data_IF_839845651257
#
_entry.id   IF_839845651257
#
_cell.length_a   1.000
_cell.length_b   1.000
_cell.length_c   1.000
_cell.angle_alpha   90.00
_cell.angle_beta   90.00
_cell.angle_gamma   90.00
#
_symmetry.space_group_name_H-M   'P 1'
#
loop_
_entity.id
_entity.type
_entity.pdbx_description
1 polymer ?
#
# COMPACT_ATOMS: atom_id res chain seq x y z
N UNK A 1 -18.14 -7.55 8.53
CA UNK A 1 -18.23 -8.54 9.42
C UNK A 1 -19.77 -8.62 9.40
N UNK A 2 -20.11 -9.72 9.72
CA UNK A 2 -21.69 -9.91 9.95
C UNK A 2 -22.21 -9.18 11.11
N UNK A 3 -23.18 -8.81 10.98
CA UNK A 3 -23.98 -7.78 12.17
C UNK A 3 -24.25 -8.70 13.35
N UNK A 4 -23.90 -8.01 14.37
CA UNK A 4 -23.71 -8.63 15.74
C UNK A 4 -25.03 -8.76 16.04
N UNK A 5 -25.90 -9.94 16.09
CA UNK A 5 -27.29 -10.47 16.46
C UNK A 5 -27.66 -10.31 17.79
N UNK A 6 -26.51 -10.11 18.79
CA UNK A 6 -26.25 -10.32 20.23
C UNK A 6 -27.30 -9.55 20.95
N UNK A 7 -27.36 -8.28 20.49
CA UNK A 7 -28.32 -7.15 21.00
C UNK A 7 -29.64 -7.69 20.93
N UNK A 8 -30.39 -8.48 20.44
CA UNK A 8 -31.40 -9.33 20.32
C UNK A 8 -31.85 -9.95 21.91
N UNK A 9 -31.10 -10.73 22.24
CA UNK A 9 -31.10 -11.12 23.70
C UNK A 9 -30.95 -10.36 24.80
N UNK A 10 -30.71 -9.19 24.54
CA UNK A 10 -30.63 -8.31 25.67
C UNK A 10 -32.26 -6.96 25.83
N UNK A 11 -32.48 -7.18 26.81
CA UNK A 11 -33.68 -5.59 26.98
C UNK A 11 -32.66 -4.71 26.23
N UNK A 12 -33.43 -3.58 25.63
CA UNK A 12 -33.09 -2.15 25.48
C UNK A 12 -32.31 -1.49 26.59
N UNK A 13 -30.84 -0.93 26.54
CA UNK A 13 -29.85 -0.40 27.32
C UNK A 13 -30.48 0.51 28.32
N UNK A 14 -30.10 0.43 29.34
CA UNK A 14 -30.60 1.13 30.68
C UNK A 14 -29.56 2.22 30.95
N UNK A 15 -29.69 3.37 31.33
CA UNK A 15 -28.61 4.47 31.76
C UNK A 15 -28.64 3.88 33.05
N UNK A 16 -27.58 4.01 33.70
CA UNK A 16 -27.28 3.77 35.45
C UNK A 16 -26.15 4.34 35.55
N UNK A 17 -26.49 5.13 36.95
CA UNK A 17 -25.44 5.97 37.37
C UNK A 17 -24.98 5.08 39.10
N UNK A 18 -24.00 4.92 38.91
CA UNK A 18 -23.22 4.29 40.24
C UNK A 18 -21.95 4.74 40.54
N UNK A 19 -21.12 4.19 41.53
CA UNK A 19 -19.66 4.60 42.35
C UNK A 19 -18.84 4.87 41.02
N UNK A 20 -18.99 3.90 40.27
CA UNK A 20 -18.26 3.94 38.86
C UNK A 20 -18.16 4.68 37.92
N UNK A 21 -19.16 5.73 37.98
CA UNK A 21 -19.67 6.33 37.13
C UNK A 21 -20.71 5.85 36.39
N UNK A 22 -21.05 6.81 35.20
CA UNK A 22 -21.77 6.42 34.40
C UNK A 22 -21.94 5.43 33.30
N UNK A 23 -22.89 4.54 33.41
CA UNK A 23 -22.55 3.07 32.66
C UNK A 23 -24.18 2.69 31.90
N UNK A 24 -24.22 2.24 30.90
CA UNK A 24 -25.34 1.22 30.18
C UNK A 24 -25.08 0.06 30.88
N UNK A 25 -26.72 -0.02 31.17
CA UNK A 25 -27.14 -1.32 31.84
C UNK A 25 -27.68 -2.20 30.95
N UNK A 26 -27.16 -3.80 30.05
CA UNK A 26 -28.08 -4.74 29.58
C UNK A 26 -28.35 -5.68 29.87
N UNK A 27 -29.62 -5.89 30.04
CA UNK A 27 -30.46 -7.05 30.89
C UNK A 27 -30.44 -7.93 29.83
N UNK A 28 -30.06 -9.58 30.30
CA UNK A 28 -30.26 -10.68 29.66
C UNK A 28 -31.43 -10.90 29.92
N UNK A 29 -32.12 -11.23 28.92
CA UNK A 29 -34.00 -12.06 28.79
C UNK A 29 -34.29 -13.34 29.54
N UNK A 30 -32.74 -14.02 29.17
CA UNK A 30 -32.58 -15.56 29.48
C UNK A 30 -32.39 -15.57 30.86
N UNK A 31 -31.70 -14.47 31.93
CA UNK A 31 -31.36 -15.31 33.14
C UNK A 31 -30.98 -13.86 33.75
N UNK A 32 -31.01 -13.56 35.07
CA UNK A 32 -30.79 -12.82 36.39
C UNK A 32 -29.75 -11.87 35.60
N UNK A 33 -28.50 -12.31 35.23
CA UNK A 33 -27.36 -11.31 34.79
C UNK A 33 -27.62 -10.44 33.63
N UNK A 34 -26.85 -9.10 34.56
CA UNK A 34 -26.80 -7.92 33.60
C UNK A 34 -25.29 -7.69 33.38
N UNK A 35 -25.19 -6.92 32.55
CA UNK A 35 -23.96 -6.16 32.18
C UNK A 35 -23.47 -5.32 31.33
N UNK A 36 -22.67 -4.35 32.12
CA UNK A 36 -22.41 -2.64 32.19
C UNK A 36 -21.19 -2.46 31.69
N UNK A 37 -21.01 -1.06 30.83
CA UNK A 37 -20.17 -0.71 29.91
C UNK A 37 -20.41 1.04 29.99
N UNK A 38 -19.18 1.31 29.92
CA UNK A 38 -19.05 2.70 30.45
C UNK A 38 -19.64 3.49 29.35
N UNK A 39 -20.36 4.83 29.64
CA UNK A 39 -20.99 5.77 28.70
C UNK A 39 -20.20 6.59 28.54
N UNK A 40 -19.76 7.33 27.49
CA UNK A 40 -19.25 8.86 27.13
C UNK A 40 -20.07 9.81 27.03
N UNK A 41 -21.61 9.77 26.78
CA UNK A 41 -22.31 10.66 26.23
C UNK A 41 -22.90 10.70 27.90
N UNK A 42 -23.62 12.60 27.48
CA UNK A 42 -24.17 12.73 28.63
C UNK A 42 -25.45 12.34 29.40
N UNK A 43 -25.88 12.74 30.21
CA UNK A 43 -26.71 12.21 30.95
C UNK A 43 -28.16 11.71 29.97
N UNK A 44 -28.93 12.77 29.61
CA UNK A 44 -29.93 12.71 28.51
C UNK A 44 -29.71 11.95 27.56
N UNK A 45 -28.66 11.48 26.92
CA UNK A 45 -28.67 11.26 25.64
C UNK A 45 -28.59 9.58 25.28
N UNK A 46 -29.47 9.36 24.36
CA UNK A 46 -29.82 7.54 24.34
C UNK A 46 -28.70 7.21 23.88
N UNK A 47 -28.52 5.63 23.62
CA UNK A 47 -27.59 4.74 23.40
C UNK A 47 -27.28 4.97 21.99
N UNK A 48 -27.91 5.28 20.86
CA UNK A 48 -27.83 5.48 19.86
C UNK A 48 -26.99 6.49 19.61
N UNK A 49 -26.96 7.60 20.60
CA UNK A 49 -26.59 8.77 20.06
C UNK A 49 -25.10 9.04 20.40
N UNK A 50 -24.03 7.26 21.09
CA UNK A 50 -23.08 7.58 21.28
C UNK A 50 -21.96 7.32 20.06
N UNK A 51 -21.32 8.04 19.69
CA UNK A 51 -20.35 7.60 18.96
C UNK A 51 -18.64 8.23 18.48
N UNK A 52 -18.22 7.09 19.15
CA UNK A 52 -18.42 5.21 18.71
C UNK A 52 -19.52 5.04 19.57
N UNK A 53 -19.82 4.17 19.45
CA UNK A 53 -20.59 2.90 20.07
C UNK A 53 -19.56 2.37 20.69
N UNK A 54 -19.62 1.80 22.08
CA UNK A 54 -18.88 0.89 23.06
C UNK A 54 -18.61 -0.21 22.76
N UNK A 55 -17.72 -1.14 22.50
CA UNK A 55 -17.04 -2.23 21.92
C UNK A 55 -18.64 -3.32 22.81
N UNK A 56 -18.96 -3.94 22.16
CA UNK A 56 -20.08 -5.24 22.91
C UNK A 56 -20.05 -6.12 23.10
N UNK A 57 -18.37 -6.86 22.96
CA UNK A 57 -17.75 -8.19 22.40
C UNK A 57 -18.35 -8.96 23.89
N UNK A 58 -18.13 -8.12 25.13
CA UNK A 58 -18.91 -9.27 26.16
C UNK A 58 -20.24 -9.64 26.40
N UNK A 59 -21.37 -9.16 25.32
CA UNK A 59 -22.76 -9.72 25.16
C UNK A 59 -22.55 -10.81 24.40
N UNK A 60 -21.97 -11.23 23.14
CA UNK A 60 -21.93 -12.42 23.06
C UNK A 60 -21.41 -13.44 23.24
N UNK A 61 -20.42 -13.14 24.31
CA UNK A 61 -19.87 -14.30 24.99
C UNK A 61 -20.26 -14.86 26.07
N UNK A 62 -21.23 -14.00 26.40
CA UNK A 62 -22.52 -14.26 27.51
C UNK A 62 -23.45 -15.43 26.71
N UNK A 63 -24.09 -14.45 25.78
CA UNK A 63 -25.36 -15.66 25.00
C UNK A 63 -24.76 -16.75 24.75
N UNK A 64 -23.67 -17.19 24.57
CA UNK A 64 -22.94 -18.38 24.01
C UNK A 64 -22.84 -19.34 26.04
N UNK A 65 -23.35 -18.62 26.72
CA UNK A 65 -23.56 -19.28 27.84
C UNK A 65 -24.61 -20.46 28.07
N UNK A 66 -26.12 -19.50 27.14
CA UNK A 66 -27.50 -19.79 27.45
C UNK A 66 -27.84 -21.09 26.41
N UNK A 67 -26.93 -22.07 25.52
CA UNK A 67 -26.75 -23.02 24.60
C UNK A 67 -26.84 -22.35 23.69
N UNK A 68 -27.02 -22.83 22.76
CA UNK A 68 -27.63 -22.56 21.17
C UNK A 68 -29.18 -21.81 21.20
N UNK A 69 -28.88 -20.61 20.59
CA UNK A 69 -30.47 -19.63 20.62
C UNK A 69 -31.33 -20.13 20.54
N UNK A 70 -31.76 -21.11 18.89
CA UNK A 70 -32.69 -21.75 18.19
C UNK A 70 -32.85 -23.05 19.10
N UNK A 71 -32.34 -23.47 20.55
CA UNK A 71 -32.63 -24.53 21.72
C UNK A 71 -33.75 -24.16 22.98
N UNK A 72 -33.92 -22.99 23.19
CA UNK A 72 -34.27 -22.37 24.14
C UNK A 72 -35.61 -22.35 24.26
N UNK A 73 -36.24 -23.43 24.44
CA UNK A 73 -38.02 -24.02 24.15
C UNK A 73 -38.29 -22.54 25.70
N UNK A 74 -40.00 -22.07 25.35
CA UNK A 74 -40.63 -21.54 26.58
C UNK A 74 -41.27 -22.34 27.44
N UNK A 75 -40.78 -21.96 28.91
CA UNK A 75 -41.09 -23.08 29.54
C UNK A 75 -42.75 -23.64 30.03
N UNK A 76 -42.82 -24.70 29.26
CA UNK A 76 -44.08 -25.13 29.61
C UNK A 76 -44.74 -26.45 29.03
N UNK A 77 -43.74 -28.04 29.38
CA UNK A 77 -43.73 -29.10 28.97
C UNK A 77 -43.38 -30.02 30.08
N UNK A 78 -44.48 -30.73 30.18
CA UNK A 78 -44.05 -32.12 31.37
C UNK A 78 -43.09 -32.96 30.81
N UNK A 79 -42.46 -34.14 31.38
CA UNK A 79 -41.20 -34.95 30.97
C UNK A 79 -41.78 -36.61 30.69
N UNK A 80 -41.31 -36.99 29.83
CA UNK A 80 -41.09 -38.54 29.55
C UNK A 80 -41.62 -38.93 28.49
N UNK A 81 -40.79 -39.14 26.98
CA UNK A 81 -41.00 -39.95 26.30
C UNK A 81 -39.67 -40.23 25.65
N UNK A 82 -39.10 -41.70 25.23
CA UNK A 82 -37.95 -42.35 24.41
C UNK A 82 -38.01 -41.66 22.66
N UNK A 83 -36.46 -41.55 22.94
CA UNK A 83 -36.37 -40.25 21.92
C UNK A 83 -36.23 -40.86 20.65
N UNK A 84 -37.45 -40.79 20.06
CA UNK A 84 -37.79 -41.37 18.40
C UNK A 84 -37.49 -39.96 17.56
N UNK A 85 -36.95 -39.72 16.66
CA UNK A 85 -36.82 -38.67 15.71
C UNK A 85 -37.88 -37.90 15.73
N UNK A 86 -37.81 -36.75 16.43
CA UNK A 86 -38.92 -35.57 16.64
C UNK A 86 -39.41 -35.07 14.55
N UNK A 87 -40.28 -35.33 15.01
CA UNK A 87 -40.90 -34.68 13.89
C UNK A 87 -39.97 -33.90 13.07
N UNK A 88 -39.93 -32.81 13.84
CA UNK A 88 -38.68 -31.35 13.93
C UNK A 88 -37.58 -32.00 12.83
N UNK A 89 -36.74 -32.89 13.66
CA UNK A 89 -35.88 -33.28 13.05
C UNK A 89 -36.38 -34.24 11.86
N UNK A 90 -37.29 -34.75 11.50
CA UNK A 90 -37.60 -34.97 10.20
C UNK A 90 -37.67 -34.13 9.20
N UNK A 91 -38.99 -32.97 9.65
CA UNK A 91 -38.75 -32.00 8.93
C UNK A 91 -37.79 -31.48 8.38
N UNK A 92 -36.11 -31.24 9.25
CA UNK A 92 -35.13 -30.32 9.17
C UNK A 92 -34.54 -31.38 7.75
N UNK A 93 -34.55 -32.81 8.13
CA UNK A 93 -33.80 -33.87 7.16
C UNK A 93 -34.45 -33.12 5.54
N UNK A 94 -35.89 -33.53 5.79
CA UNK A 94 -36.34 -33.41 4.73
C UNK A 94 -36.10 -32.08 3.88
N UNK A 95 -36.29 -31.15 4.55
CA UNK A 95 -35.85 -29.37 4.04
C UNK A 95 -33.95 -29.96 3.30
N UNK A 96 -33.59 -30.30 4.27
CA UNK A 96 -31.73 -30.59 3.97
C UNK A 96 -31.69 -31.72 2.59
N UNK A 97 -32.14 -32.64 2.35
CA UNK A 97 -32.75 -32.86 1.27
C UNK A 97 -33.25 -32.80 -0.21
N UNK A 98 -34.15 -31.85 0.13
CA UNK A 98 -34.89 -31.11 -0.41
C UNK A 98 -34.13 -30.01 -1.48
N UNK A 99 -33.67 -29.24 -0.96
CA UNK A 99 -32.07 -28.25 -1.00
C UNK A 99 -31.30 -29.00 -1.44
N UNK A 100 -30.68 -30.10 -0.95
CA UNK A 100 -29.54 -31.22 -1.97
C UNK A 100 -29.97 -30.97 -3.04
N UNK A 101 -31.34 -30.89 -3.39
CA UNK A 101 -31.72 -31.76 -4.95
C UNK A 101 -31.94 -30.52 -5.58
N UNK A 102 -32.67 -29.30 -4.87
CA UNK A 102 -32.25 -27.99 -5.68
C UNK A 102 -30.96 -27.65 -6.08
N UNK A 103 -29.63 -28.10 -5.05
CA UNK A 103 -28.31 -27.89 -5.56
C UNK A 103 -27.62 -29.06 -5.53
N UNK A 104 -28.00 -30.16 -6.06
CA UNK A 104 -26.90 -31.37 -6.82
C UNK A 104 -25.60 -30.92 -6.35
N UNK A 105 -25.00 -32.14 -6.33
CA UNK A 105 -23.52 -31.86 -5.96
C UNK A 105 -22.90 -31.55 -6.72
N UNK A 106 -22.48 -30.26 -7.28
CA UNK A 106 -22.03 -30.09 -8.58
C UNK A 106 -20.31 -30.64 -8.18
N UNK A 107 -20.39 -31.38 -9.17
CA UNK A 107 -18.52 -31.96 -9.04
C UNK A 107 -17.81 -30.36 -9.26
N UNK A 108 -16.97 -30.17 -8.66
CA UNK A 108 -16.95 -28.53 -9.07
C UNK A 108 -15.66 -28.36 -9.93
N UNK A 109 -15.69 -28.12 -11.09
CA UNK A 109 -14.85 -28.14 -12.60
C UNK A 109 -14.28 -27.18 -12.23
N UNK A 110 -12.83 -26.91 -13.29
CA UNK A 110 -12.07 -25.92 -13.32
C UNK A 110 -12.90 -24.63 -13.70
N UNK A 111 -13.53 -24.66 -14.77
CA UNK A 111 -14.42 -23.72 -15.12
C UNK A 111 -15.52 -22.85 -14.32
N UNK A 112 -16.30 -23.91 -13.23
CA UNK A 112 -16.97 -23.03 -12.05
C UNK A 112 -15.82 -22.43 -11.07
N UNK A 113 -14.85 -22.93 -10.86
CA UNK A 113 -14.04 -22.68 -10.04
C UNK A 113 -13.36 -21.02 -10.40
N UNK A 114 -12.93 -20.81 -11.80
CA UNK A 114 -12.62 -19.82 -12.22
C UNK A 114 -14.12 -18.78 -11.69
N UNK A 115 -14.89 -19.13 -11.88
CA UNK A 115 -15.76 -18.02 -12.44
C UNK A 115 -16.00 -17.51 -10.72
N UNK A 116 -15.93 -18.83 -9.66
CA UNK A 116 -16.45 -17.89 -8.70
C UNK A 116 -15.01 -17.23 -8.21
N UNK A 117 -13.66 -17.60 -8.84
CA UNK A 117 -12.43 -17.11 -8.06
C UNK A 117 -12.38 -15.34 -8.85
N UNK A 118 -12.78 -15.30 -9.92
CA UNK A 118 -13.04 -14.32 -10.48
C UNK A 118 -14.43 -13.24 -10.32
N UNK A 119 -15.13 -13.59 -9.89
CA UNK A 119 -16.24 -13.20 -8.84
C UNK A 119 -15.89 -12.40 -7.47
N UNK A 120 -15.11 -13.31 -6.55
CA UNK A 120 -14.42 -12.84 -5.51
C UNK A 120 -13.32 -12.06 -5.95
N UNK A 121 -12.93 -11.69 -6.78
CA UNK A 121 -11.73 -10.54 -7.22
C UNK A 121 -12.55 -9.27 -7.08
N UNK A 122 -13.85 -9.43 -8.09
CA UNK A 122 -14.13 -8.00 -7.86
C UNK A 122 -15.00 -7.38 -6.85
N UNK A 123 -15.76 -8.57 -5.97
CA UNK A 123 -16.64 -8.19 -5.08
C UNK A 123 -16.03 -7.47 -3.99
N UNK A 124 -14.29 -8.08 -3.42
CA UNK A 124 -13.28 -7.35 -2.66
C UNK A 124 -11.85 -6.66 -3.27
N UNK A 125 -12.56 -5.74 -4.41
CA UNK A 125 -11.71 -5.17 -5.13
C UNK A 125 -10.65 -5.15 -5.26
N UNK A 126 -10.07 -6.82 -5.68
CA UNK A 126 -8.76 -7.75 -5.85
C UNK A 126 -8.01 -6.92 -7.15
N UNK A 127 -6.81 -6.80 -7.22
CA UNK A 127 -5.94 -6.76 -8.48
C UNK A 127 -6.28 -8.27 -9.23
N UNK A 128 -6.50 -8.02 -10.74
CA UNK A 128 -6.25 -9.31 -11.03
C UNK A 128 -5.37 -10.15 -11.34
N UNK A 129 -4.45 -9.68 -11.05
CA UNK A 129 -3.10 -10.04 -10.84
C UNK A 129 -3.27 -11.55 -9.49
N UNK A 130 -3.83 -10.72 -8.65
CA UNK A 130 -3.97 -11.86 -7.15
C UNK A 130 -3.81 -13.51 -7.38
N UNK A 131 -4.64 -14.17 -8.49
CA UNK A 131 -4.07 -15.39 -8.80
C UNK A 131 -2.74 -15.91 -9.34
N UNK A 132 -1.84 -15.21 -9.33
CA UNK A 132 -0.72 -14.85 -9.86
C UNK A 132 0.25 -14.73 -8.86
N UNK A 133 0.18 -14.18 -7.72
CA UNK A 133 0.94 -14.20 -6.26
C UNK A 133 1.04 -15.57 -5.93
N UNK A 134 2.60 -15.42 -5.43
CA UNK A 134 3.39 -16.47 -4.82
C UNK A 134 2.68 -17.02 -3.32
N UNK A 135 1.71 -16.10 -2.52
CA UNK A 135 0.82 -16.12 -1.32
C UNK A 135 0.14 -16.58 -1.87
N UNK A 136 -0.61 -16.44 -2.48
CA UNK A 136 -2.04 -17.41 -2.51
C UNK A 136 -1.78 -18.80 -3.32
N UNK A 137 -0.96 -19.13 -4.49
CA UNK A 137 -0.55 -20.34 -4.77
C UNK A 137 0.34 -21.05 -3.05
N UNK A 138 0.94 -20.50 -2.45
CA UNK A 138 1.15 -21.53 -1.58
C UNK A 138 0.03 -21.85 -0.82
N UNK A 139 -0.95 -21.20 -0.06
CA UNK A 139 -2.19 -21.70 0.19
C UNK A 139 -3.06 -22.53 -0.52
N UNK A 140 -3.44 -22.59 -1.60
CA UNK A 140 -4.06 -23.15 -2.23
C UNK A 140 -2.89 -24.36 -2.83
N UNK A 141 -1.71 -24.50 -2.31
CA UNK A 141 -0.92 -25.74 -2.37
C UNK A 141 -1.57 -26.51 -1.30
N UNK A 142 -1.02 -25.75 -0.18
CA UNK A 142 -1.34 -26.00 1.16
C UNK A 142 -2.83 -26.82 1.23
N UNK A 143 -3.61 -26.14 1.26
CA UNK A 143 -4.81 -26.52 1.25
C UNK A 143 -5.27 -28.46 0.59
N UNK A 144 -4.42 -28.63 -0.49
CA UNK A 144 -4.17 -29.94 -1.51
C UNK A 144 -5.34 -29.05 -2.49
N UNK A 145 -5.69 -28.15 -2.95
CA UNK A 145 -6.52 -27.81 -3.94
C UNK A 145 -5.81 -28.29 -5.03
N UNK A 146 -7.03 -28.86 -5.96
CA UNK A 146 -7.03 -29.58 -7.41
C UNK A 146 -7.13 -28.87 -8.41
N UNK A 147 -7.66 -27.17 -8.20
CA UNK A 147 -8.01 -26.30 -9.06
C UNK A 147 -6.82 -25.63 -9.23
N UNK A 148 -6.48 -25.49 -11.32
CA UNK A 148 -5.29 -24.44 -10.99
C UNK A 148 -5.87 -22.94 -10.85
N UNK A 149 -4.83 -21.96 -10.21
CA UNK A 149 -5.42 -20.52 -10.07
C UNK A 149 -5.20 -19.80 -11.38
N UNK A 150 -6.49 -19.00 -11.87
CA UNK A 150 -6.25 -18.60 -13.06
C UNK A 150 -5.11 -17.38 -13.13
N UNK A 151 -4.31 -16.68 -14.34
CA UNK A 151 -3.86 -15.82 -14.69
C UNK A 151 -4.84 -14.66 -14.80
N UNK A 152 -4.24 -13.43 -15.09
CA UNK A 152 -5.16 -12.35 -15.16
C UNK A 152 -6.23 -12.15 -15.70
N UNK A 153 -5.50 -12.44 -16.95
CA UNK A 153 -6.34 -12.55 -18.51
C UNK A 153 -7.36 -13.58 -18.37
N UNK A 154 -7.13 -14.70 -17.83
CA UNK A 154 -8.15 -15.72 -17.72
C UNK A 154 -9.17 -15.86 -16.58
N UNK A 155 -9.08 -14.76 -15.78
CA UNK A 155 -10.27 -14.16 -14.46
C UNK A 155 -11.03 -13.37 -15.56
N UNK A 156 -10.46 -12.27 -15.83
CA UNK A 156 -10.93 -11.72 -16.92
C UNK A 156 -11.15 -12.06 -17.90
N UNK A 157 -11.45 -12.77 -18.85
CA UNK A 157 -11.84 -13.28 -20.25
C UNK A 157 -12.88 -14.27 -20.05
N UNK A 158 -12.88 -15.50 -18.90
CA UNK A 158 -13.74 -16.07 -18.51
C UNK A 158 -15.31 -14.97 -17.99
N UNK A 159 -14.90 -14.12 -17.01
CA UNK A 159 -16.12 -13.66 -16.60
C UNK A 159 -16.68 -12.32 -18.06
N UNK A 160 -16.16 -12.24 -18.83
CA UNK A 160 -16.67 -10.87 -19.57
C UNK A 160 -17.39 -11.58 -20.90
N UNK A 161 -16.72 -12.97 -21.35
CA UNK A 161 -17.34 -14.05 -21.98
C UNK A 161 -18.42 -14.78 -21.36
N UNK A 162 -19.05 -14.93 -20.48
CA UNK A 162 -20.02 -15.62 -19.86
C UNK A 162 -21.04 -14.79 -19.49
N UNK A 163 -20.66 -13.51 -19.50
CA UNK A 163 -21.99 -12.28 -19.60
C UNK A 163 -21.97 -11.83 -20.59
N UNK A 164 -23.25 -12.01 -21.34
CA UNK A 164 -23.63 -11.41 -22.67
C UNK A 164 -23.90 -9.85 -22.73
N UNK A 165 -24.19 -9.23 -21.52
CA UNK A 165 -24.35 -8.08 -21.58
C UNK A 165 -22.93 -7.03 -20.95
N UNK A 166 -22.03 -7.94 -20.84
CA UNK A 166 -20.77 -7.41 -20.68
C UNK A 166 -19.88 -7.62 -22.47
N UNK A 167 -20.17 -8.21 -23.04
CA UNK A 167 -19.52 -8.50 -24.36
C UNK A 167 -19.72 -7.08 -25.47
N UNK A 168 -20.64 -6.29 -24.88
CA UNK A 168 -20.59 -4.91 -25.80
C UNK A 168 -19.34 -4.22 -25.59
N UNK A 169 -18.78 -4.80 -24.22
CA UNK A 169 -17.16 -3.48 -23.56
C UNK A 169 -16.01 -4.44 -24.17
N UNK A 170 -16.16 -5.71 -24.34
CA UNK A 170 -14.98 -6.09 -25.23
C UNK A 170 -14.22 -5.36 -26.42
N UNK A 171 -13.47 -5.07 -26.28
CA UNK A 171 -12.52 -4.58 -27.15
C UNK A 171 -12.17 -5.42 -28.82
N UNK A 172 -12.81 -4.66 -29.64
CA UNK A 172 -12.82 -5.31 -31.03
C UNK A 172 -10.87 -5.73 -31.20
N UNK A 173 -10.46 -6.56 -31.84
CA UNK A 173 -8.97 -6.22 -32.44
C UNK A 173 -8.55 -5.34 -32.61
N UNK A 174 -9.48 -4.46 -33.67
CA UNK A 174 -9.11 -3.10 -34.12
C UNK A 174 -8.90 -2.16 -32.99
N UNK A 175 -9.78 -2.00 -31.84
CA UNK A 175 -9.45 -1.37 -30.39
C UNK A 175 -8.05 -1.51 -29.70
N UNK A 176 -7.44 -2.73 -30.08
CA UNK A 176 -6.87 -3.42 -29.13
C UNK A 176 -5.47 -2.74 -29.85
N UNK A 177 -5.16 -2.72 -31.16
CA UNK A 177 -4.13 -2.47 -32.05
C UNK A 177 -4.03 -0.87 -32.16
N UNK A 178 -4.86 -0.14 -31.84
CA UNK A 178 -5.04 1.64 -30.98
C UNK A 178 -4.73 1.89 -30.05
N UNK A 179 -5.18 1.03 -29.19
CA UNK A 179 -4.53 0.97 -27.52
C UNK A 179 -3.36 0.33 -27.35
N UNK A 180 -2.70 -0.44 -28.16
CA UNK A 180 -1.37 -0.61 -28.20
C UNK A 180 -0.32 0.54 -28.99
N UNK A 181 -0.92 1.02 -30.10
CA UNK A 181 -0.27 2.65 -30.50
C UNK A 181 -0.38 3.73 -30.06
N UNK A 182 -1.16 3.61 -28.83
CA UNK A 182 -1.51 4.75 -27.57
C UNK A 182 -0.15 4.25 -26.50
N UNK A 183 -0.24 3.13 -26.15
CA UNK A 183 0.49 2.82 -25.20
C UNK A 183 2.43 3.16 -25.44
N UNK A 184 2.52 3.07 -26.88
CA UNK A 184 3.57 3.07 -27.45
C UNK A 184 4.14 4.44 -27.11
N UNK A 185 3.42 5.47 -27.75
CA UNK A 185 3.03 7.10 -27.76
C UNK A 185 3.40 7.67 -26.48
N UNK A 186 2.31 6.84 -25.40
CA UNK A 186 2.52 7.17 -24.06
C UNK A 186 3.77 6.89 -23.42
N UNK A 187 4.58 5.24 -23.67
CA UNK A 187 5.66 5.35 -23.12
C UNK A 187 6.70 5.82 -22.48
N UNK A 188 6.76 7.45 -23.38
CA UNK A 188 8.38 8.56 -22.63
C UNK A 188 7.77 8.80 -22.17
N UNK A 189 6.75 8.81 -21.12
CA UNK A 189 6.35 9.56 -20.00
C UNK A 189 6.37 8.65 -18.97
N UNK A 190 6.23 7.21 -18.91
CA UNK A 190 6.35 5.77 -17.82
C UNK A 190 8.25 6.03 -17.74
N UNK A 191 8.96 6.48 -18.74
CA UNK A 191 10.44 6.14 -18.81
C UNK A 191 10.86 7.98 -18.32
N UNK A 192 10.30 8.86 -18.51
CA UNK A 192 11.13 9.93 -18.07
C UNK A 192 10.60 10.12 -16.29
N UNK A 193 9.27 9.76 -16.38
CA UNK A 193 8.90 9.71 -14.50
C UNK A 193 9.61 8.57 -13.53
N UNK A 194 9.98 7.54 -14.62
CA UNK A 194 10.69 6.96 -13.50
C UNK A 194 12.19 7.34 -13.84
N UNK A 195 12.69 7.78 -14.19
CA UNK A 195 14.18 8.42 -14.33
C UNK A 195 14.20 9.49 -13.07
N UNK A 196 13.10 10.28 -13.31
CA UNK A 196 12.50 11.52 -12.31
C UNK A 196 12.72 11.30 -10.93
N UNK A 197 11.99 9.64 -11.10
CA UNK A 197 12.15 9.40 -9.64
C UNK A 197 12.94 8.78 -8.87
N UNK A 198 13.89 8.42 -9.49
CA UNK A 198 15.21 7.75 -8.74
C UNK A 198 15.64 8.55 -7.78
N UNK A 199 15.66 8.60 -6.47
CA UNK A 199 16.08 8.62 -5.50
C UNK A 199 17.77 9.31 -5.46
N UNK A 200 18.54 8.60 -6.08
CA UNK A 200 20.06 8.96 -6.32
C UNK A 200 20.54 9.31 -7.77
N UNK A 201 19.90 10.55 -8.22
CA UNK A 201 19.85 11.36 -9.59
C UNK A 201 19.25 12.58 -9.05
N UNK A 202 20.19 13.68 -9.26
CA UNK A 202 19.61 14.72 -9.05
C UNK A 202 18.75 15.30 -9.86
N UNK A 203 17.10 15.81 -9.84
CA UNK A 203 16.45 15.96 -10.72
C UNK A 203 16.28 17.12 -11.70
N UNK A 204 16.84 18.03 -10.97
CA UNK A 204 16.40 19.55 -11.11
C UNK A 204 17.37 19.95 -12.50
N UNK A 205 18.21 19.52 -12.50
CA UNK A 205 19.18 19.62 -14.15
C UNK A 205 18.33 18.71 -15.20
N UNK A 206 17.86 17.23 -14.91
CA UNK A 206 17.23 17.06 -15.96
C UNK A 206 15.95 17.24 -16.66
N UNK A 207 15.37 18.40 -15.93
CA UNK A 207 14.28 18.62 -16.21
C UNK A 207 13.79 19.26 -17.72
N UNK A 208 14.87 20.19 -17.81
CA UNK A 208 14.74 20.83 -19.31
C UNK A 208 14.69 19.91 -20.08
N UNK A 209 16.02 18.49 -20.46
CA UNK A 209 16.32 18.02 -21.40
C UNK A 209 15.11 16.90 -21.09
N UNK A 210 14.60 16.54 -20.11
CA UNK A 210 13.38 15.63 -20.87
C UNK A 210 12.05 16.05 -20.91
N UNK A 211 11.36 17.25 -20.92
CA UNK A 211 10.52 17.76 -21.67
C UNK A 211 10.95 18.01 -23.29
N UNK A 212 12.57 18.22 -23.45
CA UNK A 212 12.41 18.40 -24.98
C UNK A 212 12.49 16.52 -25.36
N UNK A 213 13.19 15.51 -24.73
CA UNK A 213 12.93 14.38 -25.16
C UNK A 213 11.24 14.03 -25.30
N UNK A 214 10.90 14.43 -24.03
CA UNK A 214 9.15 13.92 -24.49
C UNK A 214 8.62 15.08 -25.98
N UNK A 215 9.43 16.40 -26.21
CA UNK A 215 8.51 16.98 -27.21
C UNK A 215 8.78 16.01 -28.07
N UNK A 216 10.35 15.49 -28.55
CA UNK A 216 10.57 15.44 -29.55
C UNK A 216 9.93 13.76 -30.21
N UNK A 217 9.33 12.73 -28.79
CA UNK A 217 8.98 12.25 -29.04
C UNK A 217 7.48 11.83 -29.86
N UNK A 218 6.74 13.08 -29.20
CA UNK A 218 5.39 13.15 -29.52
C UNK A 218 5.44 14.19 -31.03
N UNK A 219 6.17 14.59 -31.29
CA UNK A 219 6.35 15.58 -32.54
C UNK A 219 6.67 14.27 -33.90
N UNK A 220 7.41 13.11 -33.29
CA UNK A 220 7.65 12.24 -34.67
C UNK A 220 6.13 11.35 -34.11
N UNK A 221 5.47 11.25 -33.42
CA UNK A 221 4.13 10.54 -33.40
C UNK A 221 2.96 11.35 -34.28
N UNK A 222 3.26 12.70 -34.35
CA UNK A 222 2.19 13.69 -34.93
C UNK A 222 2.54 13.75 -36.63
N UNK A 223 3.81 13.61 -36.75
CA UNK A 223 4.27 13.61 -38.31
C UNK A 223 4.50 12.14 -38.61
N UNK A 224 4.04 11.53 -38.01
CA UNK A 224 4.06 9.69 -38.86
C UNK A 224 2.30 9.81 -39.22
N UNK A 225 2.68 9.83 -41.01
CA UNK A 225 1.55 9.19 -41.95
C UNK A 225 0.75 8.25 -41.88
N UNK A 226 1.21 6.89 -41.07
CA UNK A 226 0.85 6.02 -41.13
C UNK A 226 0.16 5.93 -39.94
N UNK A 227 0.61 6.82 -38.96
CA UNK A 227 -0.39 6.63 -37.66
C UNK A 227 -1.93 6.92 -37.90
N UNK A 228 -3.30 6.91 -37.16
CA UNK A 228 -4.38 7.11 -37.31
C UNK A 228 -4.70 8.52 -36.72
N UNK A 229 -5.52 9.34 -38.01
CA UNK A 229 -5.75 10.50 -37.41
C UNK A 229 -6.21 11.02 -36.04
N UNK A 230 -6.98 10.13 -35.32
CA UNK A 230 -7.16 10.59 -34.06
C UNK A 230 -6.09 10.39 -33.23
N UNK A 231 -4.90 9.44 -33.42
CA UNK A 231 -3.92 9.40 -32.54
C UNK A 231 -2.67 10.97 -32.51
N UNK A 232 -2.78 11.12 -34.37
CA UNK A 232 -2.13 12.18 -34.65
C UNK A 232 -2.64 13.43 -34.47
N UNK A 233 -4.09 14.14 -33.91
CA UNK A 233 -4.75 15.02 -32.63
C UNK A 233 -4.27 14.96 -31.48
N UNK A 234 -4.11 13.56 -31.13
CA UNK A 234 -4.05 13.15 -29.84
C UNK A 234 -2.64 13.97 -29.58
N UNK A 235 -1.44 13.46 -30.08
CA UNK A 235 -0.02 13.98 -30.36
C UNK A 235 -0.08 15.58 -30.54
N UNK A 236 -0.80 16.33 -30.69
CA UNK A 236 -0.95 17.47 -31.28
C UNK A 236 -1.57 18.25 -29.94
N UNK A 237 -2.56 17.86 -29.42
CA UNK A 237 -3.09 18.09 -28.53
C UNK A 237 -2.33 18.17 -27.14
N UNK A 238 -1.19 17.08 -26.93
CA UNK A 238 -0.36 16.38 -26.02
C UNK A 238 1.02 17.18 -25.92
N UNK A 239 1.61 18.22 -27.32
CA UNK A 239 2.14 18.86 -27.76
C UNK A 239 2.44 20.43 -27.32
N UNK A 240 1.11 20.71 -27.50
CA UNK A 240 0.60 22.22 -27.26
C UNK A 240 0.34 22.18 -25.46
N UNK A 241 0.01 21.32 -24.77
CA UNK A 241 0.29 21.11 -23.50
C UNK A 241 1.56 21.18 -22.61
N UNK A 242 1.96 19.92 -23.50
CA UNK A 242 3.67 20.23 -23.25
C UNK A 242 4.88 21.19 -22.74
N UNK A 243 4.40 21.74 -24.23
CA UNK A 243 5.28 22.91 -24.44
C UNK A 243 4.47 23.68 -23.30
N UNK A 244 3.34 24.27 -23.29
CA UNK A 244 3.59 24.90 -22.08
C UNK A 244 3.83 25.05 -20.68
N UNK A 245 3.93 23.61 -20.47
CA UNK A 245 5.00 23.19 -19.22
C UNK A 245 6.51 23.55 -19.11
N UNK A 246 6.84 22.92 -20.37
CA UNK A 246 8.50 23.51 -20.96
C UNK A 246 8.25 25.12 -20.43
N UNK A 247 7.96 25.46 -21.05
CA UNK A 247 7.70 27.39 -20.75
C UNK A 247 7.99 27.47 -19.25
N UNK A 248 7.09 27.02 -18.56
CA UNK A 248 6.68 26.78 -17.47
C UNK A 248 8.30 26.63 -16.65
N UNK A 249 9.28 25.47 -16.87
CA UNK A 249 9.69 25.27 -16.28
C UNK A 249 11.03 25.77 -16.93
N UNK A 250 11.31 26.20 -17.81
CA UNK A 250 12.36 26.94 -18.54
C UNK A 250 12.31 28.96 -17.58
N UNK A 251 11.35 28.96 -17.63
CA UNK A 251 11.31 30.54 -17.06
C UNK A 251 11.68 30.19 -15.32
N UNK A 252 11.68 29.08 -14.99
CA UNK A 252 12.58 28.86 -13.48
C UNK A 252 13.79 28.62 -13.73
N UNK A 253 14.45 30.14 -12.90
CA UNK A 253 16.01 30.21 -13.11
C UNK A 253 16.85 28.90 -12.65
N UNK A 254 16.55 28.00 -11.27
CA UNK A 254 16.45 27.28 -10.64
C UNK A 254 16.60 25.46 -11.74
N UNK A 255 16.01 25.42 -12.82
CA UNK A 255 15.76 25.02 -13.73
C UNK A 255 16.79 24.81 -14.56
N UNK A 256 16.86 26.37 -15.41
CA UNK A 256 17.91 26.74 -16.49
C UNK A 256 19.39 26.57 -16.10
N UNK A 257 19.39 27.07 -14.75
CA UNK A 257 20.67 27.11 -13.85
C UNK A 257 21.58 26.07 -14.03
N UNK A 258 20.17 24.70 -13.10
CA UNK A 258 20.81 23.30 -12.80
C UNK A 258 20.91 22.80 -14.59
N UNK A 259 20.35 22.76 -15.26
CA UNK A 259 20.55 22.55 -17.00
C UNK A 259 21.86 22.85 -17.60
N UNK A 260 21.56 24.20 -17.14
CA UNK A 260 22.75 24.87 -18.23
C UNK A 260 24.54 24.74 -17.85
N UNK A 261 24.54 24.30 -15.63
CA UNK A 261 25.70 23.87 -15.83
C UNK A 261 25.68 22.96 -15.88
N UNK A 262 25.45 21.72 -16.08
CA UNK A 262 25.96 20.34 -16.43
C UNK A 262 27.37 20.29 -16.42
N UNK A 263 28.40 20.65 -16.60
CA UNK A 263 29.61 20.94 -16.94
C UNK A 263 30.42 22.15 -15.95
N UNK A 264 29.40 23.42 -15.57
CA UNK A 264 29.87 24.32 -14.55
C UNK A 264 30.21 24.40 -13.34
N UNK A 265 28.78 23.19 -13.21
CA UNK A 265 27.55 23.24 -12.30
C UNK A 265 28.75 22.42 -10.89
N UNK A 266 29.41 21.78 -11.07
CA UNK A 266 30.54 21.60 -10.03
C UNK A 266 31.42 22.30 -9.74
N UNK A 267 31.88 23.40 -10.16
CA UNK A 267 32.76 24.52 -9.94
C UNK A 267 31.84 25.11 -9.31
N UNK A 268 30.46 25.58 -9.18
CA UNK A 268 29.96 26.63 -8.63
C UNK A 268 29.05 25.68 -7.04
N UNK A 269 28.97 24.43 -7.68
CA UNK A 269 28.62 23.72 -6.50
C UNK A 269 29.59 24.02 -5.13
N UNK A 270 30.81 23.49 -5.90
CA UNK A 270 32.13 23.67 -5.19
C UNK A 270 32.08 24.86 -4.53
N UNK A 271 32.11 26.11 -5.06
CA UNK A 271 32.00 27.30 -4.74
C UNK A 271 31.19 27.74 -3.65
N UNK A 272 29.83 27.14 -3.77
CA UNK A 272 28.66 27.54 -2.50
C UNK A 272 28.88 26.93 -1.46
N UNK A 273 29.33 25.50 -1.78
CA UNK A 273 29.88 24.60 -0.65
C UNK A 273 31.04 25.12 0.38
N UNK A 274 31.80 25.76 -0.62
CA UNK A 274 33.18 26.12 0.11
C UNK A 274 32.78 27.22 0.69
N UNK A 275 31.77 27.98 0.30
CA UNK A 275 31.16 29.40 0.47
C UNK A 275 30.40 28.72 2.02
N UNK A 276 29.37 28.29 2.26
CA UNK A 276 29.05 27.70 2.90
C UNK A 276 30.07 27.17 4.22
N UNK A 277 30.83 26.34 3.77
CA UNK A 277 31.84 25.72 4.61
C UNK A 277 32.53 26.93 5.51
N UNK A 278 32.68 27.87 4.65
CA UNK A 278 33.51 28.80 5.64
C UNK A 278 32.66 29.34 6.77
N UNK A 279 31.72 30.51 6.36
CA UNK A 279 30.78 30.89 6.99
C UNK A 279 30.50 30.00 8.11
N UNK A 280 30.05 28.28 8.07
CA UNK A 280 29.96 27.46 9.06
C UNK A 280 30.70 27.27 10.05
N UNK A 281 32.26 27.01 9.51
CA UNK A 281 33.61 27.32 10.26
C UNK A 281 33.57 28.48 11.02
N UNK A 282 33.45 29.49 10.28
CA UNK A 282 33.44 30.76 11.54
C UNK A 282 32.98 30.79 12.32
N UNK A 283 31.51 30.22 12.76
CA UNK A 283 29.85 30.18 13.51
C UNK A 283 30.45 29.17 14.85
N UNK A 284 31.13 27.86 14.23
CA UNK A 284 31.84 26.96 14.85
C UNK A 284 32.65 27.70 15.72
N UNK A 285 33.71 28.40 15.75
CA UNK A 285 34.68 29.33 16.03
C UNK A 285 34.10 29.73 17.31
N UNK A 286 32.54 30.62 16.85
CA UNK A 286 32.35 31.48 18.01
C UNK A 286 31.59 31.50 18.59
N UNK A 287 31.17 29.82 18.81
CA UNK A 287 29.96 29.08 19.46
C UNK A 287 30.85 28.84 20.70
N UNK A 288 30.16 29.58 22.25
CA UNK A 288 30.95 29.09 23.42
C UNK A 288 30.40 27.60 23.79
N UNK A 289 31.90 27.40 24.43
CA UNK A 289 31.63 26.00 24.47
C UNK A 289 30.48 25.29 25.34
N UNK A 290 29.96 24.31 24.43
CA UNK A 290 28.35 23.83 24.73
C UNK A 290 28.56 23.29 26.46
N UNK A 291 27.50 23.53 27.16
CA UNK A 291 27.18 23.72 28.53
C UNK A 291 27.20 21.82 28.82
N UNK A 292 28.23 21.29 29.48
CA UNK A 292 28.46 20.13 29.51
C UNK A 292 27.33 19.41 29.70
N UNK A 293 26.71 18.50 28.83
CA UNK A 293 25.42 17.91 28.47
C UNK A 293 25.61 16.78 29.94
N UNK A 294 25.06 16.96 30.69
CA UNK A 294 24.39 16.05 31.82
C UNK A 294 24.07 14.77 31.19
N UNK A 295 25.10 13.93 31.08
CA UNK A 295 24.49 12.08 30.64
C UNK A 295 23.12 11.76 30.99
N UNK A 296 22.02 11.80 29.96
CA UNK A 296 20.84 11.71 30.58
C UNK A 296 21.20 10.51 29.26
N UNK A 297 20.92 9.00 30.36
CA UNK A 297 21.38 7.76 29.42
C UNK A 297 19.75 7.35 28.91
N UNK A 298 19.38 7.64 27.88
CA UNK A 298 18.35 6.91 27.14
C UNK A 298 18.75 5.92 26.67
N UNK A 299 17.73 4.98 27.05
CA UNK A 299 17.89 3.39 27.22
C UNK A 299 18.24 3.12 25.93
N UNK A 300 18.22 3.78 24.45
CA UNK A 300 18.12 3.50 23.77
C UNK A 300 19.70 3.14 23.04
N UNK A 301 20.65 3.98 23.86
CA UNK A 301 22.45 3.30 24.02
C UNK A 301 22.47 2.73 24.09
N UNK A 302 21.93 1.75 24.81
CA UNK A 302 22.40 0.57 25.75
C UNK A 302 22.03 -0.81 25.06
N UNK A 303 20.96 -0.57 23.37
CA UNK A 303 20.82 -1.64 23.05
C UNK A 303 21.93 -1.85 21.68
N UNK A 304 22.84 -0.74 21.67
CA UNK A 304 23.32 -0.65 20.39
C UNK A 304 25.05 -1.00 20.61
N UNK A 305 25.41 -1.52 21.57
CA UNK A 305 26.85 -1.67 21.89
C UNK A 305 27.65 -2.72 20.79
N UNK A 306 27.54 -2.03 19.70
CA UNK A 306 29.18 -2.67 19.45
C UNK A 306 30.22 -2.11 19.65
N UNK A 307 31.28 -2.51 20.16
CA UNK A 307 32.29 -1.62 20.99
C UNK A 307 33.47 -1.10 19.52
N UNK A 308 32.91 -0.39 19.69
CA UNK A 308 33.82 0.81 18.69
C UNK A 308 35.36 1.10 19.59
N UNK A 309 36.55 0.92 19.30
CA UNK A 309 37.67 1.50 20.06
C UNK A 309 38.16 2.76 19.02
N UNK A 310 38.04 3.66 19.86
CA UNK A 310 38.27 5.22 19.47
C UNK A 310 39.78 4.58 18.83
N UNK A 311 39.86 5.02 17.33
CA UNK A 311 40.53 5.31 16.25
C UNK A 311 41.30 6.71 16.97
N UNK A 312 42.78 6.84 17.19
CA UNK A 312 43.23 7.60 17.01
C UNK A 312 43.36 8.74 15.62
N UNK A 313 43.27 9.96 16.35
CA UNK A 313 42.97 11.08 15.07
C UNK A 313 44.17 11.26 14.01
N UNK A 314 44.11 10.57 13.24
CA UNK A 314 44.72 11.15 12.14
C UNK A 314 43.73 12.70 11.35
N UNK A 315 45.10 13.42 11.44
CA UNK A 315 44.91 14.83 10.59
C UNK A 315 43.20 14.84 9.74
N UNK A 316 42.32 15.34 9.78
CA UNK A 316 40.98 14.81 9.05
C UNK A 316 40.60 15.78 8.27
N UNK A 317 41.79 14.87 6.91
CA UNK A 317 41.51 15.62 6.10
C UNK A 317 40.10 15.98 5.50
N UNK A 318 40.09 16.85 4.69
CA UNK A 318 38.60 17.40 4.29
C UNK A 318 38.21 16.39 3.32
N UNK A 319 37.03 16.41 3.75
CA UNK A 319 35.79 15.34 2.46
C UNK A 319 36.19 15.99 0.87
N UNK A 320 36.27 16.66 0.56
CA UNK A 320 36.44 17.39 -0.59
C UNK A 320 38.25 17.28 -1.09
N UNK A 321 39.17 16.86 -0.51
CA UNK A 321 40.46 16.31 -0.73
C UNK A 321 40.75 15.16 -0.93
N UNK A 322 39.78 13.84 -0.06
CA UNK A 322 39.13 12.46 -0.17
C UNK A 322 38.91 12.50 -1.54
N UNK A 323 37.65 13.24 -1.87
CA UNK A 323 36.90 13.52 -3.30
C UNK A 323 38.38 14.04 -4.33
N UNK A 324 38.81 14.59 -4.25
CA UNK A 324 39.89 14.76 -5.52
C UNK A 324 41.06 13.93 -5.43
N UNK A 325 41.46 12.79 -4.41
CA UNK A 325 42.32 12.04 -4.81
C UNK A 325 41.63 11.02 -5.50
N UNK A 326 40.33 10.75 -4.47
CA UNK A 326 39.87 9.35 -5.38
C UNK A 326 39.42 9.72 -6.79
N UNK A 327 39.44 10.95 -6.94
CA UNK A 327 38.92 11.45 -8.86
C UNK A 327 40.31 10.96 -9.50
N UNK A 328 41.33 11.59 -8.97
CA UNK A 328 43.03 11.53 -9.54
C UNK A 328 43.25 9.63 -9.64
N UNK A 329 42.98 9.14 -8.60
CA UNK A 329 43.46 7.32 -8.25
C UNK A 329 42.01 6.39 -9.53
N UNK A 330 41.27 6.61 -9.50
CA UNK A 330 40.09 5.73 -9.59
C UNK A 330 39.26 6.32 -10.82
N UNK A 331 39.47 7.62 -11.76
CA UNK A 331 38.43 8.47 -12.73
C UNK A 331 37.03 9.00 -12.17
N UNK A 332 36.55 8.86 -12.80
CA UNK A 332 35.47 10.01 -12.90
C UNK A 332 34.05 9.35 -12.85
N UNK A 333 34.21 8.19 -12.40
CA UNK A 333 32.96 7.39 -12.58
C UNK A 333 31.87 6.72 -13.41
N UNK A 334 31.06 6.10 -13.52
CA UNK A 334 29.89 6.20 -14.68
C UNK A 334 29.06 7.63 -14.09
N UNK A 335 28.42 8.23 -15.25
CA UNK A 335 27.92 9.34 -14.72
C UNK A 335 26.23 8.49 -14.36
N UNK A 336 25.92 7.37 -14.54
CA UNK A 336 24.60 6.67 -14.59
C UNK A 336 24.84 6.08 -13.31
N UNK A 337 25.66 5.86 -12.69
CA UNK A 337 25.75 5.29 -11.32
C UNK A 337 26.89 5.67 -10.77
N UNK A 338 26.54 7.10 -10.30
CA UNK A 338 27.55 8.18 -9.52
C UNK A 338 28.00 7.28 -7.82
N UNK A 339 26.45 6.79 -6.93
CA UNK A 339 26.63 5.74 -6.07
C UNK A 339 27.78 4.66 -6.12
N UNK A 340 27.85 3.90 -7.17
CA UNK A 340 28.36 2.63 -7.17
C UNK A 340 30.33 3.34 -7.20
N UNK A 341 30.40 4.63 -7.76
CA UNK A 341 31.61 5.21 -7.46
C UNK A 341 32.70 5.66 -5.52
N UNK A 342 30.66 6.09 -5.55
CA UNK A 342 31.12 6.81 -3.78
C UNK A 342 31.28 5.23 -3.43
N UNK A 343 30.46 3.95 -2.96
CA UNK A 343 30.45 2.58 -2.52
C UNK A 343 31.71 1.78 -2.38
N UNK A 344 33.00 1.92 -4.37
CA UNK A 344 33.64 1.43 -3.90
C UNK A 344 34.96 1.95 -3.11
N UNK A 345 34.97 3.75 -3.15
CA UNK A 345 35.26 4.02 -2.29
C UNK A 345 34.82 4.40 -1.05
N UNK A 346 34.31 4.10 -0.81
CA UNK A 346 33.81 3.76 0.92
C UNK A 346 34.41 2.42 1.26
N UNK A 347 34.68 1.18 0.52
CA UNK A 347 35.14 -0.06 0.81
C UNK A 347 36.32 0.11 0.84
N UNK A 348 36.62 1.06 -0.49
CA UNK A 348 38.96 1.24 -0.32
C UNK A 348 39.25 1.79 1.65
N UNK A 349 38.55 2.91 1.70
CA UNK A 349 38.61 3.65 2.94
C UNK A 349 38.79 2.35 4.34
N UNK A 350 37.64 1.51 4.19
CA UNK A 350 37.77 0.69 5.40
C UNK A 350 38.60 -0.02 5.63
N UNK A 351 39.05 -0.49 4.60
CA UNK A 351 40.19 -1.74 4.24
C UNK A 351 41.60 -1.35 4.19
N UNK A 352 42.24 0.46 3.82
CA UNK A 352 43.00 0.65 4.52
C UNK A 352 43.14 1.27 5.89
N UNK A 353 42.15 0.99 6.56
CA UNK A 353 42.00 1.89 7.79
C UNK A 353 42.07 0.47 8.76
N UNK A 354 42.00 -0.48 8.40
CA UNK A 354 42.40 -2.11 9.35
C UNK A 354 43.28 -2.64 8.70
N UNK A 355 44.32 -2.33 7.70
CA UNK A 355 45.31 -2.74 7.61
C UNK A 355 46.62 -1.73 7.87
N UNK A 356 46.17 -0.32 8.40
CA UNK A 356 47.06 0.37 8.91
C UNK A 356 47.07 0.37 10.35
#
# INVERSE_FOLDING_TARGET
>A
GPANTSRDHFHPPAAVSGNQGSRWEFRCRHCAASLTVKRTVSKKAAFEDEKPQPAIGNLATHVRKHGDPETLEIPGSAPGLTRGMSAASAKIMEDFLRDGKLNPASNPTQAGFNKVFAAWIIEDDLPFTTGETGGIHRLFCYMQSRFQLPSDTTAIDKWVIDREELRPLLLSSREWDLLEKLGDMLQIFSQVTLQMSRSKTPTLPWVLPMYEHMLKHLRAHRDDALLLPSLRAAATAGLEKLETYCDKAAGCQFNVVATKRGKKADILFKFVYESYKRTHDQQEQSRPPAPVAKQSSSFLDDVCMLDVTEPQTTPQQSELERFYAAVRTHGRGDANNPLAWWKVLSCHMVVNNILS
#
